data_IF_910676211663
#
_entry.id   IF_910676211663
#
_cell.length_a   1.000
_cell.length_b   1.000
_cell.length_c   1.000
_cell.angle_alpha   90.00
_cell.angle_beta   90.00
_cell.angle_gamma   90.00
#
_symmetry.space_group_name_H-M   'P 1'
#
loop_
_entity.id
_entity.type
_entity.pdbx_description
1 polymer ?
#
# COMPACT_ATOMS: atom_id res chain seq x y z
N UNK A 1 25.16 3.05 2.23
CA UNK A 1 24.53 1.65 3.10
C UNK A 1 23.17 1.55 2.49
N UNK A 2 22.38 2.34 2.33
CA UNK A 2 21.29 2.28 1.49
C UNK A 2 21.49 1.16 0.44
N UNK A 3 21.80 1.65 -0.67
CA UNK A 3 22.38 1.13 -1.56
C UNK A 3 23.29 -0.84 -1.41
N UNK A 4 23.82 -0.81 -0.61
CA UNK A 4 24.21 -1.63 0.02
C UNK A 4 22.93 -2.89 0.17
N UNK A 5 22.52 -2.43 1.32
CA UNK A 5 20.98 -3.11 1.78
C UNK A 5 19.94 -3.66 0.67
N UNK A 6 19.84 -2.77 -0.91
CA UNK A 6 18.92 -3.01 -1.69
C UNK A 6 20.06 -3.74 -2.58
N UNK A 7 21.46 -3.69 -2.84
CA UNK A 7 21.88 -4.64 -3.42
C UNK A 7 21.92 -5.94 -2.54
N UNK A 8 21.85 -6.21 -1.67
CA UNK A 8 21.31 -7.35 -0.82
C UNK A 8 20.82 -8.20 -0.65
N UNK A 9 19.16 -6.94 -0.85
CA UNK A 9 18.16 -7.99 -0.84
C UNK A 9 17.86 -8.82 -2.50
N UNK A 10 18.47 -7.68 -2.95
CA UNK A 10 17.89 -7.88 -4.95
C UNK A 10 19.10 -9.13 -4.84
N UNK A 11 20.12 -9.50 -4.39
CA UNK A 11 20.95 -10.71 -4.33
C UNK A 11 20.13 -12.25 -3.33
N UNK A 12 19.87 -11.37 -2.43
CA UNK A 12 18.88 -12.76 -1.59
C UNK A 12 17.77 -13.58 -2.55
N UNK A 13 16.87 -12.39 -2.95
CA UNK A 13 15.85 -12.49 -3.98
C UNK A 13 16.17 -13.48 -5.21
N UNK A 14 17.09 -13.40 -5.78
CA UNK A 14 17.77 -13.89 -6.86
C UNK A 14 18.21 -15.41 -6.61
N UNK A 15 19.21 -15.50 -5.81
CA UNK A 15 19.84 -16.83 -5.27
C UNK A 15 18.12 -17.56 -4.95
N UNK A 16 17.46 -16.85 -4.20
CA UNK A 16 16.09 -18.16 -3.44
C UNK A 16 15.32 -18.16 -4.97
N UNK A 17 15.08 -17.75 -6.11
CA UNK A 17 14.68 -17.82 -7.09
C UNK A 17 15.44 -18.62 -7.90
N UNK A 18 16.70 -18.38 -7.93
CA UNK A 18 17.50 -19.78 -9.14
C UNK A 18 17.65 -20.78 -8.21
N UNK A 19 17.50 -21.03 -6.97
CA UNK A 19 17.97 -22.42 -6.50
C UNK A 19 16.77 -23.20 -6.57
N UNK A 20 15.30 -22.37 -6.65
CA UNK A 20 14.02 -23.69 -6.75
C UNK A 20 13.26 -23.14 -7.98
N UNK A 21 13.33 -24.11 -8.93
CA UNK A 21 13.03 -23.73 -10.33
C UNK A 21 11.54 -23.47 -10.34
N UNK A 22 10.43 -23.70 -9.57
CA UNK A 22 9.22 -23.84 -9.18
C UNK A 22 8.93 -22.82 -9.00
N UNK A 23 9.24 -22.00 -7.51
CA UNK A 23 9.55 -20.69 -7.49
C UNK A 23 9.94 -19.81 -8.50
N UNK A 24 10.83 -19.81 -8.99
CA UNK A 24 10.83 -19.38 -10.09
C UNK A 24 9.82 -18.84 -11.41
N UNK A 25 9.36 -20.25 -11.16
CA UNK A 25 8.56 -20.35 -12.24
C UNK A 25 6.88 -19.45 -11.75
N UNK A 26 6.44 -19.95 -10.41
CA UNK A 26 5.47 -19.26 -9.87
C UNK A 26 5.49 -17.89 -9.84
N UNK A 27 7.01 -17.73 -9.53
CA UNK A 27 6.96 -15.90 -9.59
C UNK A 27 7.17 -15.18 -11.02
N UNK A 28 7.27 -15.90 -11.58
CA UNK A 28 7.04 -15.60 -13.14
C UNK A 28 5.93 -15.15 -13.72
N UNK A 29 5.12 -16.42 -13.34
CA UNK A 29 3.17 -16.14 -14.05
C UNK A 29 3.20 -14.94 -12.89
N UNK A 30 3.39 -15.37 -11.57
CA UNK A 30 2.76 -14.07 -11.15
C UNK A 30 3.08 -12.46 -11.44
N UNK A 31 4.18 -12.62 -12.03
CA UNK A 31 4.97 -10.92 -12.42
C UNK A 31 4.40 -10.72 -13.80
N UNK A 32 3.44 -11.64 -14.21
CA UNK A 32 3.73 -11.35 -15.92
C UNK A 32 1.59 -11.75 -15.79
N UNK A 33 1.25 -12.20 -14.89
CA UNK A 33 -0.27 -12.13 -14.39
C UNK A 33 -0.65 -10.36 -13.95
N UNK A 34 0.28 -10.42 -12.70
CA UNK A 34 0.43 -8.84 -12.40
C UNK A 34 0.24 -7.80 -13.08
N UNK A 35 1.57 -7.97 -13.48
CA UNK A 35 1.58 -6.97 -15.06
C UNK A 35 0.36 -6.76 -16.07
N UNK A 36 -0.03 -7.56 -16.39
CA UNK A 36 -1.47 -8.01 -17.26
C UNK A 36 -2.74 -7.45 -16.46
N UNK A 37 -2.69 -7.79 -15.07
CA UNK A 37 -4.18 -6.75 -14.22
C UNK A 37 -3.92 -5.30 -14.54
N UNK A 38 -2.72 -4.87 -14.20
CA UNK A 38 -2.13 -3.65 -13.86
C UNK A 38 -2.38 -2.55 -15.66
N UNK A 39 -2.07 -3.37 -16.13
CA UNK A 39 -1.65 -2.55 -17.31
C UNK A 39 -3.84 -2.46 -17.92
N UNK A 40 -4.08 -3.86 -17.58
CA UNK A 40 -5.63 -4.09 -17.90
C UNK A 40 -6.64 -2.43 -17.54
N UNK A 41 -6.05 -2.51 -16.30
CA UNK A 41 -6.60 -1.08 -15.14
C UNK A 41 -6.05 0.11 -16.13
N UNK A 42 -5.04 -0.02 -16.04
CA UNK A 42 -4.59 1.47 -16.88
C UNK A 42 -5.45 1.75 -18.13
N UNK A 43 -5.24 0.75 -19.07
CA UNK A 43 -6.00 0.57 -20.26
C UNK A 43 -7.51 1.32 -20.19
N UNK A 44 -8.42 0.30 -18.95
CA UNK A 44 -9.69 0.32 -18.88
C UNK A 44 -9.49 1.64 -18.05
N UNK A 45 -9.30 2.45 -16.91
CA UNK A 45 -9.08 3.61 -16.39
C UNK A 45 -9.35 4.73 -17.60
N UNK A 46 -8.17 4.49 -18.88
CA UNK A 46 -7.53 5.57 -19.96
C UNK A 46 -9.31 5.82 -20.48
N UNK A 47 -9.61 4.58 -21.19
CA UNK A 47 -10.78 4.42 -22.36
C UNK A 47 -12.14 4.68 -21.55
N UNK A 48 -12.64 4.68 -19.85
CA UNK A 48 -13.64 4.86 -19.31
C UNK A 48 -13.19 6.36 -18.71
N UNK A 49 -12.42 7.02 -18.72
CA UNK A 49 -11.95 8.09 -18.16
C UNK A 49 -12.63 9.48 -17.83
N UNK A 50 -13.88 9.22 -19.25
CA UNK A 50 -14.92 10.66 -18.98
C UNK A 50 -16.20 10.24 -18.33
N UNK A 51 -16.20 8.92 -18.59
CA UNK A 51 -17.75 8.01 -17.99
C UNK A 51 -17.31 8.10 -16.26
N UNK A 52 -16.16 7.64 -15.86
CA UNK A 52 -15.37 7.64 -14.64
C UNK A 52 -15.44 8.69 -13.37
N UNK A 53 -16.25 8.69 -12.23
CA UNK A 53 -16.08 9.96 -11.88
C UNK A 53 -14.79 9.89 -10.55
N UNK A 54 -14.01 11.10 -10.70
CA UNK A 54 -12.28 10.80 -10.21
C UNK A 54 -12.74 9.95 -8.59
N UNK A 55 -13.46 10.41 -7.86
CA UNK A 55 -13.56 9.83 -6.69
C UNK A 55 -13.68 8.50 -6.53
N UNK A 56 -14.07 7.68 -7.80
CA UNK A 56 -13.61 6.26 -7.53
C UNK A 56 -12.51 5.50 -7.76
N UNK A 57 -11.65 6.67 -8.65
CA UNK A 57 -9.88 6.30 -9.12
C UNK A 57 -9.23 6.35 -7.67
N UNK A 58 -9.34 7.78 -7.12
CA UNK A 58 -8.38 7.85 -5.84
C UNK A 58 -8.83 6.80 -4.62
N UNK A 59 -10.07 6.34 -4.86
CA UNK A 59 -10.17 5.34 -3.77
C UNK A 59 -9.34 4.31 -3.78
N UNK A 60 -8.88 4.41 -4.98
CA UNK A 60 -7.44 2.97 -4.80
C UNK A 60 -6.72 2.86 -4.07
N UNK A 61 -6.05 4.43 -3.91
CA UNK A 61 -4.93 4.90 -3.08
C UNK A 61 -5.12 3.83 -1.59
N UNK A 62 -6.64 4.40 -1.04
CA UNK A 62 -6.69 4.06 0.51
C UNK A 62 -6.79 2.26 0.45
N UNK A 63 -7.65 1.91 -0.32
CA UNK A 63 -8.05 0.53 -0.34
C UNK A 63 -6.22 -0.47 -0.80
N UNK A 64 -5.69 -0.21 -1.27
CA UNK A 64 -4.02 -0.80 -1.20
C UNK A 64 -3.13 -0.59 -0.45
N UNK A 65 -3.25 1.38 0.19
CA UNK A 65 -3.00 1.58 1.68
C UNK A 65 -3.42 0.36 2.81
N UNK A 66 -4.31 -0.05 2.54
CA UNK A 66 -4.92 -0.98 3.95
C UNK A 66 -5.00 -2.46 3.39
N UNK A 67 -4.68 -2.41 2.53
CA UNK A 67 -3.70 -4.01 1.72
C UNK A 67 -2.37 -4.01 2.09
N UNK A 68 -1.46 -2.97 2.29
CA UNK A 68 -0.46 -3.01 3.01
C UNK A 68 -0.30 -3.11 4.50
N UNK A 69 -1.17 -2.95 5.06
CA UNK A 69 -1.42 -3.49 6.49
C UNK A 69 -1.67 -4.46 7.06
N UNK A 70 -2.95 -4.85 5.97
CA UNK A 70 -3.27 -6.50 6.21
C UNK A 70 -2.71 -7.64 5.93
N UNK A 71 -2.02 -7.50 5.11
CA UNK A 71 -1.22 -8.26 4.22
C UNK A 71 -0.06 -9.20 4.91
N UNK A 72 0.98 -7.79 5.00
CA UNK A 72 1.48 -8.64 6.06
C UNK A 72 1.89 -8.94 7.36
N UNK A 73 0.60 -8.89 7.87
CA UNK A 73 0.01 -9.79 9.10
C UNK A 73 -0.70 -10.99 8.81
N UNK A 74 -0.93 -11.34 7.67
CA UNK A 74 -1.81 -12.65 7.30
C UNK A 74 -0.67 -13.62 7.13
N UNK A 75 0.70 -12.63 6.27
CA UNK A 75 1.76 -13.55 5.28
C UNK A 75 2.82 -13.28 6.34
N UNK A 76 2.95 -13.59 7.51
CA UNK A 76 3.90 -12.64 8.34
C UNK A 76 5.35 -13.61 8.34
N UNK A 77 5.14 -15.34 7.12
CA UNK A 77 6.34 -15.55 6.74
C UNK A 77 6.79 -14.70 5.16
N UNK A 78 6.22 -13.66 4.72
CA UNK A 78 6.72 -13.46 3.01
C UNK A 78 7.81 -12.20 3.57
N UNK A 79 8.28 -11.58 4.15
CA UNK A 79 9.33 -10.75 3.90
C UNK A 79 10.36 -10.76 4.98
N UNK A 80 10.57 -12.01 5.32
CA UNK A 80 11.42 -12.07 6.79
C UNK A 80 12.98 -12.09 6.30
N UNK A 81 13.47 -11.42 5.13
CA UNK A 81 14.61 -11.18 4.27
C UNK A 81 15.31 -10.24 4.73
N UNK A 82 15.20 -9.59 5.31
CA UNK A 82 15.64 -8.22 5.45
C UNK A 82 15.24 -7.97 7.22
N UNK A 83 14.59 -9.05 8.35
CA UNK A 83 14.36 -9.00 9.73
C UNK A 83 15.75 -7.75 10.27
N UNK A 84 14.92 -7.07 11.00
CA UNK A 84 16.17 -5.80 11.66
C UNK A 84 16.87 -6.57 12.77
N UNK A 85 16.62 -7.93 13.98
CA UNK A 85 16.58 -8.48 14.47
C UNK A 85 18.00 -9.44 14.11
N UNK A 86 18.11 -9.76 12.59
CA UNK A 86 19.10 -10.48 12.47
C UNK A 86 20.35 -9.35 11.50
N UNK A 87 19.76 -8.76 11.58
CA UNK A 87 21.12 -7.36 11.60
C UNK A 87 21.52 -6.78 12.61
N UNK A 88 20.86 -6.75 13.68
CA UNK A 88 20.93 -5.95 15.11
C UNK A 88 22.37 -6.21 15.45
N UNK A 89 23.09 -7.90 15.23
CA UNK A 89 24.52 -7.94 15.80
C UNK A 89 25.31 -7.76 14.93
N UNK A 90 25.00 -7.36 13.48
CA UNK A 90 26.24 -6.55 12.81
C UNK A 90 26.31 -5.15 12.75
N UNK A 91 24.95 -4.66 13.00
CA UNK A 91 24.95 -2.91 12.46
C UNK A 91 24.24 -2.40 14.00
N UNK A 92 24.49 -1.22 14.36
CA UNK A 92 23.87 -0.43 15.36
C UNK A 92 22.65 0.02 14.78
N UNK A 93 21.40 -0.01 15.83
CA UNK A 93 20.17 0.88 15.68
C UNK A 93 20.91 1.97 15.16
N UNK A 94 20.10 2.80 13.88
CA UNK A 94 20.21 3.77 13.82
C UNK A 94 18.91 4.79 12.77
N UNK A 95 18.58 5.84 12.63
CA UNK A 95 17.49 6.25 11.57
C UNK A 95 18.25 5.83 10.62
N UNK A 96 19.57 6.02 9.71
CA UNK A 96 20.09 5.37 8.25
C UNK A 96 19.59 3.91 8.00
N UNK A 97 19.99 3.37 9.05
CA UNK A 97 19.51 1.59 9.36
C UNK A 97 17.91 1.76 8.84
N UNK A 98 17.24 2.28 9.66
CA UNK A 98 15.77 2.27 9.26
C UNK A 98 15.09 2.94 8.17
N UNK A 99 15.75 4.14 7.75
CA UNK A 99 15.54 4.51 6.39
C UNK A 99 16.12 3.44 5.04
N UNK A 100 16.98 2.86 5.17
CA UNK A 100 17.61 1.85 3.81
C UNK A 100 16.66 1.15 4.06
N UNK A 101 16.01 0.34 5.30
CA UNK A 101 15.30 -0.54 5.16
C UNK A 101 13.63 -0.67 4.59
N UNK A 102 13.21 0.66 4.74
CA UNK A 102 11.90 1.30 4.20
C UNK A 102 12.18 1.12 2.58
N UNK A 103 13.17 2.18 2.30
CA UNK A 103 13.50 2.15 1.20
C UNK A 103 13.84 1.06 0.44
N UNK A 104 14.34 -0.15 0.98
CA UNK A 104 14.35 -1.54 0.50
C UNK A 104 13.12 -2.35 0.24
N UNK A 105 12.26 -1.71 1.16
CA UNK A 105 10.93 -2.83 1.21
C UNK A 105 10.34 -2.13 0.00
N UNK A 106 9.87 -0.73 0.01
CA UNK A 106 9.49 0.05 -1.32
C UNK A 106 10.04 0.01 -1.93
N UNK A 107 11.20 -0.82 -2.84
CA UNK A 107 11.77 -0.88 -3.81
C UNK A 107 11.63 -2.87 -4.41
N UNK A 108 11.04 -3.34 -3.33
CA UNK A 108 10.64 -5.08 -3.48
C UNK A 108 9.78 -4.84 -4.33
N UNK A 109 9.62 -6.51 -4.79
CA UNK A 109 8.26 -6.60 -6.04
C UNK A 109 6.49 -6.62 -5.86
N UNK A 110 5.93 -5.95 -4.29
CA UNK A 110 4.88 -5.28 -3.94
C UNK A 110 5.10 -4.23 -3.43
N UNK A 111 5.68 -3.44 -3.86
CA UNK A 111 5.96 -2.00 -3.61
C UNK A 111 6.01 -1.07 -5.10
N UNK A 112 7.07 -1.87 -5.94
CA UNK A 112 6.80 -1.32 -7.47
C UNK A 112 5.26 -1.85 -7.87
N UNK A 113 4.06 -2.93 -7.59
CA UNK A 113 3.27 -2.87 -7.66
C UNK A 113 2.43 -1.81 -7.24
N UNK A 114 2.18 -1.68 -6.19
CA UNK A 114 1.72 -0.95 -5.33
C UNK A 114 1.73 0.46 -6.19
N UNK A 115 2.99 0.86 -6.17
CA UNK A 115 3.51 2.70 -6.76
C UNK A 115 2.96 2.46 -8.13
N UNK A 116 2.79 1.29 -8.88
CA UNK A 116 1.74 1.37 -10.27
C UNK A 116 0.43 1.93 -9.89
N UNK A 117 -0.17 0.62 -8.87
CA UNK A 117 -1.51 1.21 -8.28
C UNK A 117 -1.96 2.60 -7.83
N UNK A 118 -1.32 3.53 -6.82
CA UNK A 118 -0.89 4.64 -6.31
C UNK A 118 -0.85 5.45 -7.58
N UNK A 119 -0.47 4.98 -8.81
CA UNK A 119 -0.02 5.99 -10.11
C UNK A 119 -1.63 6.30 -10.78
N UNK A 120 -2.68 5.45 -10.63
CA UNK A 120 -3.61 5.16 -11.52
C UNK A 120 -4.18 6.20 -11.67
N UNK A 121 -4.62 7.03 -9.94
CA UNK A 121 -5.08 8.64 -10.24
C UNK A 121 -4.18 9.47 -11.19
N UNK A 122 -3.33 9.56 -11.06
CA UNK A 122 -2.16 10.86 -11.82
C UNK A 122 -2.15 10.18 -13.43
N UNK A 123 -2.52 8.98 -13.64
CA UNK A 123 -3.04 8.23 -15.08
C UNK A 123 -4.16 9.12 -15.60
N UNK A 124 -5.25 9.37 -14.77
CA UNK A 124 -6.49 9.20 -15.04
C UNK A 124 -6.68 10.80 -15.13
N UNK A 125 -5.85 11.39 -14.59
CA UNK A 125 -6.13 13.23 -14.56
C UNK A 125 -5.35 13.12 -15.80
N UNK A 126 -3.94 12.49 -16.33
CA UNK A 126 -3.26 12.61 -17.57
C UNK A 126 -4.35 12.69 -18.83
N UNK A 127 -4.57 11.51 -18.53
CA UNK A 127 -5.62 11.42 -19.52
C UNK A 127 -7.04 12.43 -20.27
N UNK A 128 -7.13 13.10 -19.21
CA UNK A 128 -7.95 14.11 -18.46
C UNK A 128 -7.26 15.67 -19.58
N UNK A 129 -6.15 15.32 -19.48
CA UNK A 129 -5.49 16.90 -19.84
C UNK A 129 -5.30 17.75 -18.53
N UNK A 130 -5.84 17.19 -17.60
CA UNK A 130 -5.49 17.77 -16.45
C UNK A 130 -4.59 17.83 -15.42
N UNK A 131 -2.81 18.14 -16.52
CA UNK A 131 -1.82 18.12 -15.64
C UNK A 131 -1.46 18.78 -14.28
N UNK A 132 -1.62 19.23 -13.73
CA UNK A 132 -1.55 19.90 -12.45
C UNK A 132 -2.12 19.21 -11.42
N UNK A 133 -3.33 18.36 -11.95
CA UNK A 133 -3.52 17.56 -10.71
C UNK A 133 -3.26 15.93 -11.01
N UNK A 134 -2.77 15.93 -12.35
CA UNK A 134 -2.13 14.50 -12.12
C UNK A 134 -0.23 14.80 -11.86
N UNK A 135 0.06 15.69 -11.60
CA UNK A 135 1.06 15.65 -10.90
C UNK A 135 1.03 15.86 -9.20
N UNK A 136 0.38 16.47 -8.42
CA UNK A 136 -0.48 15.94 -7.50
C UNK A 136 -0.83 14.94 -7.40
N UNK A 137 -1.30 14.12 -7.71
CA UNK A 137 -1.92 12.87 -7.75
C UNK A 137 -0.10 11.68 -7.72
N UNK A 138 0.84 11.76 -8.55
CA UNK A 138 2.08 11.46 -8.67
C UNK A 138 2.70 11.05 -7.32
N UNK A 139 2.73 12.89 -6.35
CA UNK A 139 3.43 13.20 -5.30
C UNK A 139 2.53 12.79 -4.40
N UNK A 140 1.27 12.72 -4.11
CA UNK A 140 0.32 11.75 -3.08
C UNK A 140 0.40 10.04 -3.31
N UNK A 141 0.87 9.61 -4.54
CA UNK A 141 1.26 8.30 -4.53
C UNK A 141 2.67 7.72 -4.51
N UNK A 142 3.42 8.36 -4.04
CA UNK A 142 4.78 8.17 -3.31
C UNK A 142 4.51 8.49 -2.07
N UNK A 143 3.97 9.56 -1.25
CA UNK A 143 3.60 9.65 0.19
C UNK A 143 3.29 8.97 0.59
N UNK A 144 1.91 8.23 -0.05
CA UNK A 144 1.11 7.33 0.30
C UNK A 144 1.74 6.06 0.16
N UNK A 145 2.84 5.68 -0.25
CA UNK A 145 3.57 4.18 -0.75
C UNK A 145 4.84 4.30 0.65
N UNK A 146 5.00 5.56 0.47
CA UNK A 146 6.18 5.66 1.61
C UNK A 146 5.27 5.45 3.02
N UNK A 147 4.31 5.98 3.09
CA UNK A 147 3.38 5.71 4.61
C UNK A 147 3.05 4.44 4.74
N UNK A 148 2.58 3.65 3.48
CA UNK A 148 1.85 2.30 3.99
C UNK A 148 3.24 1.39 3.90
N UNK A 149 4.29 1.72 3.47
CA UNK A 149 5.56 0.81 3.87
C UNK A 149 5.72 0.94 5.43
N UNK A 150 5.92 2.32 5.73
CA UNK A 150 6.62 2.35 7.24
C UNK A 150 5.68 2.05 8.25
N UNK A 151 4.46 2.16 7.89
CA UNK A 151 2.86 1.12 8.89
C UNK A 151 2.96 0.03 8.72
N UNK A 152 3.39 -0.87 7.71
CA UNK A 152 3.68 -2.13 7.16
C UNK A 152 4.66 -2.39 8.22
N UNK A 153 5.77 -1.98 8.41
CA UNK A 153 7.34 -2.11 9.05
C UNK A 153 7.12 -2.06 10.42
N UNK A 154 6.35 -0.79 10.79
CA UNK A 154 5.97 -0.87 12.60
C UNK A 154 5.16 -1.73 12.77
N UNK A 155 4.08 -1.91 12.22
CA UNK A 155 3.06 -3.26 12.75
C UNK A 155 3.60 -4.45 12.37
N UNK A 156 4.39 -4.43 11.72
CA UNK A 156 4.96 -6.11 11.87
C UNK A 156 5.83 -6.43 12.71
N UNK A 157 6.58 -5.26 13.10
CA UNK A 157 7.96 -4.90 13.83
C UNK A 157 7.28 -5.38 15.45
N UNK A 158 6.07 -4.42 15.29
CA UNK A 158 4.83 -4.80 16.83
C UNK A 158 4.44 -6.12 17.30
N UNK A 159 3.80 -6.57 16.12
CA UNK A 159 3.30 -7.90 15.85
C UNK A 159 4.61 -8.87 16.37
N UNK A 160 5.11 -8.95 15.75
CA UNK A 160 6.69 -9.81 15.98
C UNK A 160 7.24 -9.78 17.71
N UNK A 161 7.39 -8.48 18.07
CA UNK A 161 7.98 -8.26 19.23
C UNK A 161 6.54 -9.01 20.51
N UNK A 162 5.21 -9.23 19.99
CA UNK A 162 4.65 -9.44 20.68
C UNK A 162 3.79 -10.75 20.85
N UNK A 163 4.45 -11.39 19.95
CA UNK A 163 4.44 -12.99 19.25
C UNK A 163 5.76 -13.51 20.45
N UNK A 164 7.07 -13.31 19.95
CA UNK A 164 8.08 -13.14 20.80
C UNK A 164 8.29 -13.72 22.38
N UNK A 165 6.66 -13.11 22.88
CA UNK A 165 7.21 -12.84 24.30
C UNK A 165 5.86 -14.33 24.92
N UNK A 166 5.58 -15.10 23.98
CA UNK A 166 4.67 -15.97 24.01
C UNK A 166 4.59 -17.27 23.42
N UNK A 167 4.74 -18.25 23.42
CA UNK A 167 4.43 -18.73 22.18
C UNK A 167 3.24 -19.29 21.14
N UNK A 168 2.47 -19.38 22.66
CA UNK A 168 0.99 -19.29 22.82
C UNK A 168 0.61 -18.10 21.48
N UNK A 169 0.75 -17.19 21.45
CA UNK A 169 0.28 -16.17 20.73
C UNK A 169 0.48 -16.11 19.65
N UNK A 170 1.65 -17.02 19.57
CA UNK A 170 1.90 -17.10 17.62
C UNK A 170 0.73 -17.93 16.60
N UNK A 171 0.12 -18.88 17.18
CA UNK A 171 -1.49 -19.03 16.90
C UNK A 171 -2.45 -18.35 16.85
N UNK A 172 -2.35 -17.46 17.73
CA UNK A 172 -3.75 -16.20 18.39
C UNK A 172 -3.29 -15.70 17.11
N UNK A 173 -2.25 -14.80 16.92
CA UNK A 173 -1.74 -14.32 15.88
C UNK A 173 -1.97 -14.02 14.62
N UNK A 174 -1.81 -15.66 13.91
CA UNK A 174 -2.30 -16.44 12.64
C UNK A 174 -3.61 -16.53 12.86
N UNK A 175 -4.29 -16.59 13.74
CA UNK A 175 -5.88 -17.08 13.70
C UNK A 175 -6.44 -15.96 13.38
N UNK A 176 -6.27 -14.51 14.36
CA UNK A 176 -6.68 -13.00 14.03
C UNK A 176 -6.19 -12.50 12.70
N UNK A 177 -5.36 -12.95 12.22
CA UNK A 177 -5.06 -12.16 11.08
C UNK A 177 -5.83 -13.26 9.52
N UNK A 178 -6.48 -14.13 10.36
CA UNK A 178 -7.26 -15.25 9.11
C UNK A 178 -8.43 -14.29 9.03
N UNK A 179 -8.74 -14.38 11.18
CA UNK A 179 -10.35 -13.57 11.04
C UNK A 179 -10.48 -12.36 10.36
N UNK A 180 -9.34 -11.85 10.53
CA UNK A 180 -9.26 -10.31 9.58
C UNK A 180 -9.78 -10.43 8.17
N UNK A 181 -8.91 -11.44 7.37
CA UNK A 181 -9.02 -11.64 6.42
C UNK A 181 -10.53 -12.39 5.42
N UNK A 182 -11.24 -12.72 6.74
CA UNK A 182 -12.09 -13.84 6.16
C UNK A 182 -13.25 -12.64 6.52
N UNK A 183 -13.20 -11.68 7.65
CA UNK A 183 -14.20 -10.43 7.92
C UNK A 183 -14.00 -9.68 6.74
N UNK A 184 -13.20 -9.72 5.97
CA UNK A 184 -12.52 -8.42 4.71
C UNK A 184 -13.23 -8.86 3.57
N UNK A 185 -13.00 -9.97 3.61
CA UNK A 185 -13.02 -10.80 2.30
C UNK A 185 -14.39 -11.74 1.64
N UNK A 186 -14.44 -12.36 3.21
CA UNK A 186 -15.66 -13.02 2.94
C UNK A 186 -16.73 -12.09 2.36
N UNK A 187 -17.61 -11.23 3.28
CA UNK A 187 -18.47 -10.00 2.80
C UNK A 187 -17.90 -9.63 1.34
N UNK A 188 -16.41 -9.33 0.77
CA UNK A 188 -16.67 -8.90 -0.53
C UNK A 188 -17.51 -9.24 -1.46
N UNK A 189 -17.98 -10.62 -1.60
CA UNK A 189 -19.23 -11.33 -2.63
C UNK A 189 -20.54 -11.21 -2.13
N UNK A 190 -20.60 -10.54 -1.01
CA UNK A 190 -22.20 -10.19 -0.46
C UNK A 190 -22.06 -8.89 -0.42
N UNK A 191 -20.62 -7.56 -0.37
CA UNK A 191 -20.98 -6.01 -0.62
C UNK A 191 -20.63 -6.23 -1.87
N UNK A 192 -20.26 -6.41 -2.94
CA UNK A 192 -20.40 -6.75 -4.49
C UNK A 192 -21.88 -6.66 -5.08
N UNK A 193 -22.62 -7.59 -4.45
CA UNK A 193 -23.84 -8.04 -4.83
C UNK A 193 -24.67 -6.54 -4.01
N UNK A 194 -24.81 -6.22 -2.85
CA UNK A 194 -25.62 -5.04 -2.07
C UNK A 194 -25.15 -3.94 -2.92
N UNK A 195 -23.43 -3.71 -3.05
CA UNK A 195 -23.31 -2.16 -3.62
C UNK A 195 -23.85 -2.47 -5.40
N UNK A 196 -23.91 -3.31 -6.45
CA UNK A 196 -24.08 -3.57 -7.24
C UNK A 196 -26.09 -3.31 -7.32
N UNK A 197 -26.90 -3.88 -6.39
CA UNK A 197 -28.36 -3.47 -6.25
C UNK A 197 -28.54 -2.21 -5.68
N UNK A 198 -28.34 -1.53 -4.53
CA UNK A 198 -28.11 -0.35 -4.26
C UNK A 198 -26.74 0.93 -4.03
N UNK A 199 -26.55 0.93 -5.27
CA UNK A 199 -25.07 1.55 -6.01
C UNK A 199 -25.83 3.23 -6.01
N UNK A 200 -25.99 3.97 -5.04
CA UNK A 200 -26.00 4.74 -5.23
C UNK A 200 -24.81 6.09 -5.41
N UNK A 201 -24.46 6.66 -6.55
CA UNK A 201 -23.59 7.68 -6.57
C UNK A 201 -23.39 8.48 -5.41
N UNK A 202 -24.27 9.09 -4.84
CA UNK A 202 -23.98 9.25 -3.61
C UNK A 202 -24.07 8.98 -2.56
N UNK A 203 -23.97 7.88 -2.04
CA UNK A 203 -23.24 6.60 -0.60
C UNK A 203 -21.68 6.42 -1.65
N UNK A 204 -21.68 6.56 -2.29
CA UNK A 204 -19.81 6.32 -2.58
C UNK A 204 -19.00 7.64 -2.48
N UNK A 205 -19.86 9.02 -2.87
CA UNK A 205 -19.21 10.33 -2.38
C UNK A 205 -19.22 10.26 -0.96
N UNK A 206 -20.38 9.84 -0.25
CA UNK A 206 -20.09 10.11 1.25
C UNK A 206 -19.01 9.23 1.68
N UNK A 207 -18.75 7.83 1.23
CA UNK A 207 -17.77 7.35 1.97
C UNK A 207 -16.30 7.81 1.65
N UNK A 208 -16.34 8.13 0.11
CA UNK A 208 -14.82 8.32 -0.21
C UNK A 208 -14.52 9.66 0.53
N UNK A 209 -15.36 10.67 1.15
CA UNK A 209 -15.34 12.14 1.65
C UNK A 209 -14.98 11.50 3.19
N UNK A 210 -15.33 10.96 3.92
CA UNK A 210 -14.72 10.41 4.94
C UNK A 210 -13.81 9.61 5.11
N UNK A 211 -13.06 8.45 4.35
CA UNK A 211 -12.42 7.84 3.73
C UNK A 211 -11.01 9.00 3.77
N UNK A 212 -10.97 10.03 2.85
CA UNK A 212 -10.00 11.20 2.31
C UNK A 212 -10.16 11.99 3.63
N UNK A 213 -10.79 11.85 4.70
CA UNK A 213 -10.37 12.08 6.11
C UNK A 213 -9.36 11.88 6.96
N UNK A 214 -8.93 9.88 6.95
CA UNK A 214 -8.78 8.77 7.18
C UNK A 214 -7.23 9.29 6.88
N UNK A 215 -6.24 8.80 7.91
CA UNK A 215 -4.57 8.63 7.89
C UNK A 215 -4.48 7.98 6.19
N UNK A 216 -5.17 6.86 5.97
CA UNK A 216 -5.25 5.97 4.87
C UNK A 216 -5.44 6.67 3.23
N UNK A 217 -6.38 7.56 3.57
CA UNK A 217 -6.75 8.04 2.28
C UNK A 217 -6.42 9.75 2.25
N UNK A 218 -5.92 10.08 2.85
CA UNK A 218 -5.45 11.81 2.94
C UNK A 218 -4.75 12.43 2.18
N UNK A 219 -3.26 12.05 1.80
CA UNK A 219 -3.20 12.52 0.37
C UNK A 219 -3.64 13.14 -0.90
N UNK A 220 -4.76 11.05 -0.82
CA UNK A 220 -5.39 11.39 -1.98
C UNK A 220 -6.49 12.50 -1.87
N UNK A 221 -7.20 12.71 -0.58
CA UNK A 221 -7.99 14.02 -0.27
C UNK A 221 -7.42 15.10 -0.46
N UNK A 222 -6.38 15.57 -0.60
CA UNK A 222 -5.82 17.00 -0.69
C UNK A 222 -5.57 17.02 -1.99
N UNK A 223 -6.01 16.08 -3.15
CA UNK A 223 -6.04 16.57 -4.70
C UNK A 223 -7.51 16.84 -4.43
N UNK A 224 -8.76 15.55 -3.99
CA UNK A 224 -10.58 15.92 -3.96
C UNK A 224 -10.43 17.78 -3.42
N UNK A 225 -9.61 17.86 -2.00
CA UNK A 225 -10.07 19.29 -2.09
C UNK A 225 -9.55 20.62 -2.77
N UNK A 226 -8.71 20.28 -3.44
CA UNK A 226 -7.73 20.97 -4.27
C UNK A 226 -8.54 21.42 -5.73
N UNK A 227 -8.95 20.15 -6.29
CA UNK A 227 -10.34 20.10 -7.30
C UNK A 227 -11.15 20.48 -6.61
N UNK A 228 -11.98 20.56 -5.70
CA UNK A 228 -12.81 21.53 -4.83
C UNK A 228 -12.60 23.23 -4.69
N UNK A 229 -11.62 23.59 -4.86
CA UNK A 229 -11.23 24.93 -4.56
C UNK A 229 -11.29 25.13 -3.16
N UNK A 230 -11.34 23.96 -1.96
CA UNK A 230 -11.40 23.80 -0.50
C UNK A 230 -9.80 23.63 0.09
N UNK A 231 -9.10 24.64 -0.07
CA UNK A 231 -7.65 24.65 0.30
C UNK A 231 -7.23 24.79 2.14
N UNK A 232 -8.36 25.00 2.77
CA UNK A 232 -8.71 24.90 4.32
C UNK A 232 -8.69 23.57 4.36
N UNK A 233 -9.17 22.71 4.09
CA UNK A 233 -9.45 21.25 3.92
C UNK A 233 -8.20 20.77 3.67
N UNK A 234 -8.10 20.72 2.02
CA UNK A 234 -6.53 20.17 1.53
C UNK A 234 -5.89 20.62 2.91
N UNK A 235 -5.52 21.88 3.61
CA UNK A 235 -4.13 21.87 4.52
C UNK A 235 -4.40 21.06 5.34
N UNK A 236 -5.62 20.76 6.13
CA UNK A 236 -6.12 19.43 6.82
C UNK A 236 -5.63 18.44 6.52
N UNK A 237 -5.87 17.69 5.60
CA UNK A 237 -5.90 16.52 5.09
C UNK A 237 -4.40 16.59 4.89
N UNK A 238 -3.52 17.17 4.07
CA UNK A 238 -2.10 17.42 4.08
C UNK A 238 -1.58 16.93 5.84
N UNK A 239 -2.18 18.00 6.47
CA UNK A 239 -1.55 18.15 8.14
C UNK A 239 -1.65 16.27 8.61
N UNK A 240 -2.88 15.75 8.01
CA UNK A 240 -3.16 14.42 8.84
C UNK A 240 -2.40 13.89 8.28
N UNK A 241 -1.83 13.51 6.77
CA UNK A 241 -1.27 12.33 6.21
C UNK A 241 0.39 12.79 6.57
N UNK A 242 0.96 13.73 6.90
CA UNK A 242 2.06 14.14 7.60
C UNK A 242 2.50 13.54 8.99
N UNK A 243 1.22 14.07 9.65
CA UNK A 243 0.97 13.71 11.04
C UNK A 243 1.11 11.81 10.76
N UNK A 244 0.59 11.44 9.74
CA UNK A 244 0.65 9.70 9.58
C UNK A 244 1.90 9.60 9.70
N UNK A 245 2.98 10.04 8.54
CA UNK A 245 4.34 9.78 8.47
C UNK A 245 5.00 9.69 9.87
N UNK A 246 4.90 10.58 10.49
CA UNK A 246 5.36 11.39 11.78
C UNK A 246 5.54 9.70 12.75
N UNK A 247 4.18 9.84 13.31
CA UNK A 247 3.84 8.85 13.77
C UNK A 247 4.18 7.11 13.19
N UNK A 248 4.71 6.83 12.41
CA UNK A 248 4.79 5.58 11.72
C UNK A 248 6.55 5.38 12.26
N UNK A 249 6.93 6.30 11.96
CA UNK A 249 8.64 6.79 12.45
C UNK A 249 8.84 6.68 14.15
N UNK A 250 7.64 6.92 14.71
CA UNK A 250 7.98 6.98 16.33
C UNK A 250 7.94 5.74 16.70
N UNK A 251 6.52 4.37 16.41
CA UNK A 251 6.59 3.72 16.40
C UNK A 251 7.64 2.42 16.10
#
# INVERSE_FOLDING_TARGET
MVGQLIRLKLRIMWNVMCKQVVVLILSLIALLYGLGLVGALYVGVGALSESIPPEFIMLIGPLVFLGWLILPLLFSTIDNTLEPRRLSPFIAPSPKLAFALVAASALGIGGIFSLLLFLLPAWFFLTRGELLLSLGASCAAVLTLLTAVIWAKSVTTWAGNQVLKNSERKNFASFIGSMIFVAVFAPMGIWTQFLIRNFSYDAVLAFASKVYTTPFGAFFGVLESLRQGDYLLAGIRCAIGLATIALGWVL
#
